data_IF_972197016434
#
_entry.id   IF_972197016434
#
_cell.length_a   1.000
_cell.length_b   1.000
_cell.length_c   1.000
_cell.angle_alpha   90.00
_cell.angle_beta   90.00
_cell.angle_gamma   90.00
#
_symmetry.space_group_name_H-M   'P 1'
#
loop_
_entity.id
_entity.type
_entity.pdbx_description
1 polymer ?
#
# COMPACT_ATOMS: atom_id res chain seq x y z
N UNK A 1 22.14 22.99 -22.12
CA UNK A 1 21.51 22.38 -21.35
C UNK A 1 22.28 22.10 -20.38
N UNK A 2 22.18 22.45 -19.32
CA UNK A 2 22.86 21.71 -17.89
C UNK A 2 22.34 20.24 -17.40
N UNK A 3 22.93 19.75 -16.99
CA UNK A 3 22.74 18.92 -17.01
C UNK A 3 21.18 18.96 -15.61
N UNK A 4 20.26 17.79 -15.37
CA UNK A 4 19.18 17.82 -14.41
C UNK A 4 19.59 17.69 -12.94
N UNK A 5 19.47 18.94 -12.09
CA UNK A 5 19.83 18.32 -10.46
C UNK A 5 19.41 17.23 -9.93
N UNK A 6 20.02 16.32 -9.24
CA UNK A 6 19.30 15.31 -8.43
C UNK A 6 18.35 15.79 -7.93
N UNK A 7 17.21 15.34 -7.31
CA UNK A 7 16.60 16.12 -6.29
C UNK A 7 16.92 15.56 -4.83
N UNK A 8 17.20 16.30 -4.05
CA UNK A 8 17.49 16.52 -2.23
C UNK A 8 16.51 16.57 -1.44
N UNK A 9 16.96 16.84 -0.35
CA UNK A 9 16.16 17.39 0.83
C UNK A 9 16.55 17.84 1.86
N UNK A 10 16.11 18.97 2.26
CA UNK A 10 17.40 19.49 3.48
C UNK A 10 17.19 18.67 4.59
N UNK A 11 18.22 18.78 5.81
CA UNK A 11 18.74 17.74 6.95
C UNK A 11 18.36 18.61 7.56
N UNK A 12 17.45 19.43 7.95
CA UNK A 12 17.05 20.98 9.19
C UNK A 12 15.51 19.93 8.72
N UNK A 13 14.90 20.35 7.62
CA UNK A 13 13.52 19.69 7.31
C UNK A 13 13.17 18.11 7.86
N UNK A 14 14.20 17.47 7.04
CA UNK A 14 14.12 16.57 7.19
C UNK A 14 13.83 15.74 8.91
N UNK A 15 14.72 16.66 9.81
CA UNK A 15 15.48 16.24 10.99
C UNK A 15 13.98 16.72 12.11
N UNK A 16 13.10 17.39 11.55
CA UNK A 16 12.03 18.74 11.87
C UNK A 16 10.58 17.52 11.86
N UNK A 17 10.40 17.05 10.13
CA UNK A 17 9.44 15.81 10.28
C UNK A 17 10.07 14.96 10.64
N UNK A 18 11.41 14.19 10.98
CA UNK A 18 11.26 12.43 11.98
C UNK A 18 10.93 12.79 13.53
N UNK A 19 11.53 14.33 14.07
CA UNK A 19 10.92 14.61 14.86
C UNK A 19 9.07 14.58 15.32
N UNK A 20 8.39 15.21 14.80
CA UNK A 20 7.34 15.25 14.79
C UNK A 20 6.78 13.74 14.50
N UNK A 21 7.19 12.84 13.58
CA UNK A 21 6.53 11.25 13.82
C UNK A 21 6.94 10.32 14.29
N UNK A 22 8.14 10.69 15.18
CA UNK A 22 8.94 9.78 16.67
C UNK A 22 7.95 10.05 17.77
N UNK A 23 7.38 11.53 17.56
CA UNK A 23 6.39 11.57 18.51
C UNK A 23 4.96 10.80 18.28
N UNK A 24 4.33 10.98 17.40
CA UNK A 24 3.09 10.03 16.76
C UNK A 24 3.57 8.84 17.06
N UNK A 25 4.80 7.81 16.54
CA UNK A 25 4.95 6.58 16.86
C UNK A 25 5.28 6.09 18.44
N UNK A 26 5.82 7.21 19.19
CA UNK A 26 5.74 6.80 20.58
C UNK A 26 4.28 7.48 21.25
N UNK A 27 3.37 7.73 21.01
CA UNK A 27 2.27 7.89 21.39
C UNK A 27 1.30 6.75 20.92
N UNK A 28 1.68 6.08 19.89
CA UNK A 28 1.24 4.76 19.54
C UNK A 28 1.83 3.62 19.80
N UNK A 29 2.85 3.43 20.60
CA UNK A 29 3.55 2.42 21.16
C UNK A 29 3.03 2.84 22.75
N UNK A 30 2.67 3.40 23.20
CA UNK A 30 2.34 3.85 24.27
C UNK A 30 0.78 3.55 24.94
N UNK A 31 -0.14 3.53 23.83
CA UNK A 31 -0.94 3.15 23.76
C UNK A 31 -1.23 1.65 23.77
N UNK A 32 -0.50 0.85 22.81
CA UNK A 32 -0.54 -0.45 23.04
C UNK A 32 0.22 -1.16 24.07
N UNK A 33 0.93 -0.96 24.94
CA UNK A 33 1.77 -1.26 26.12
C UNK A 33 0.51 -0.79 27.07
N UNK A 34 -0.30 -0.23 26.72
CA UNK A 34 -1.74 0.23 28.11
C UNK A 34 -0.94 1.18 28.61
N UNK A 35 0.07 1.98 28.78
CA UNK A 35 0.54 3.32 29.63
C UNK A 35 -0.06 4.72 28.96
N UNK A 36 -1.12 4.54 28.35
CA UNK A 36 -1.76 5.45 28.21
C UNK A 36 -3.47 5.31 27.69
N UNK A 37 -4.36 5.23 28.32
CA UNK A 37 -5.86 5.04 28.08
C UNK A 37 -6.66 6.69 27.95
N UNK A 38 -5.94 7.76 27.52
CA UNK A 38 -6.83 8.70 27.68
C UNK A 38 -5.79 9.80 26.64
N UNK A 39 -4.57 9.41 26.27
CA UNK A 39 -4.06 9.81 24.80
C UNK A 39 -5.12 10.39 23.69
N UNK A 40 -4.91 11.39 23.09
CA UNK A 40 -5.47 11.71 22.03
C UNK A 40 -5.24 10.80 21.03
N UNK A 41 -6.39 9.74 19.92
CA UNK A 41 -6.01 9.36 19.19
C UNK A 41 -4.90 10.01 18.15
N UNK A 42 -3.86 9.22 17.84
CA UNK A 42 -2.73 9.67 17.18
C UNK A 42 -3.01 9.60 15.93
N UNK A 43 -3.30 11.44 15.53
CA UNK A 43 -3.94 11.61 14.49
C UNK A 43 -3.70 10.79 13.56
N UNK A 44 -3.99 9.92 12.88
CA UNK A 44 -4.35 9.07 11.58
C UNK A 44 -5.42 10.02 10.91
N UNK A 45 -4.54 10.84 9.87
CA UNK A 45 -5.76 11.80 9.09
C UNK A 45 -6.82 11.51 8.76
N UNK A 46 -8.04 11.69 8.35
CA UNK A 46 -9.22 11.13 8.29
C UNK A 46 -9.19 10.81 6.77
N UNK A 47 -8.37 10.73 5.53
CA UNK A 47 -8.17 10.15 4.26
C UNK A 47 -7.21 8.40 4.67
N UNK A 48 -6.11 8.88 5.46
CA UNK A 48 -5.80 7.30 6.11
C UNK A 48 -6.44 6.53 7.17
N UNK A 49 -7.36 7.28 7.43
CA UNK A 49 -8.68 6.40 8.10
C UNK A 49 -10.07 5.80 7.26
N UNK A 50 -9.77 6.04 5.84
CA UNK A 50 -11.03 5.71 4.99
C UNK A 50 -10.02 5.12 3.93
N UNK A 51 -9.14 4.08 4.55
CA UNK A 51 -8.11 2.77 3.96
C UNK A 51 -8.56 2.34 3.64
N UNK A 52 -9.39 1.79 2.29
CA UNK A 52 -10.27 0.52 2.28
C UNK A 52 -9.24 -1.15 2.51
N UNK A 53 -7.98 -0.96 2.67
CA UNK A 53 -7.52 -2.02 2.69
C UNK A 53 -7.36 -2.78 4.06
N UNK A 54 -8.41 -1.42 5.02
CA UNK A 54 -8.16 -1.87 6.33
C UNK A 54 -9.40 -1.74 6.88
N UNK A 55 -10.40 -2.16 6.07
CA UNK A 55 -12.07 -1.97 6.03
C UNK A 55 -12.28 -3.32 7.02
N UNK A 56 -11.73 -4.44 7.07
CA UNK A 56 -11.80 -5.51 7.46
C UNK A 56 -12.19 -5.27 9.10
N UNK A 57 -13.35 -5.75 10.19
CA UNK A 57 -13.89 -5.41 11.46
C UNK A 57 -12.49 -6.05 12.25
N UNK A 58 -11.78 -6.96 11.70
CA UNK A 58 -10.50 -7.27 12.45
C UNK A 58 -9.24 -6.37 12.63
N UNK A 59 -9.21 -5.32 12.04
CA UNK A 59 -8.02 -4.47 11.82
C UNK A 59 -8.71 -3.35 12.60
N UNK A 60 -9.74 -2.99 13.25
CA UNK A 60 -10.20 -2.41 14.75
C UNK A 60 -10.29 -2.83 16.11
N UNK A 61 -11.19 -4.29 15.68
CA UNK A 61 -11.24 -5.01 17.16
C UNK A 61 -10.38 -5.78 17.67
N UNK A 62 -8.71 -6.04 17.01
CA UNK A 62 -7.58 -6.32 17.84
C UNK A 62 -6.63 -5.77 18.27
N UNK A 63 -6.21 -5.76 19.13
CA UNK A 63 -5.30 -4.58 19.43
C UNK A 63 -4.43 -4.52 18.73
N UNK A 64 -3.30 -5.52 18.18
CA UNK A 64 -2.20 -6.09 17.42
C UNK A 64 -2.45 -5.12 16.19
N UNK A 65 -3.70 -6.05 15.43
CA UNK A 65 -4.13 -5.53 14.08
C UNK A 65 -4.07 -3.74 13.99
N UNK A 66 -5.38 -3.74 14.35
CA UNK A 66 -5.65 -1.83 15.32
C UNK A 66 -3.68 -1.29 15.16
N UNK A 67 -2.84 -1.53 15.81
CA UNK A 67 -1.70 -1.14 15.99
C UNK A 67 -1.04 -1.10 14.71
N UNK A 68 -0.72 -1.97 14.32
CA UNK A 68 0.21 -2.38 12.90
C UNK A 68 -0.57 -1.59 11.92
N UNK A 69 -1.89 -1.34 11.61
CA UNK A 69 -2.82 -0.85 10.88
C UNK A 69 -2.22 0.91 11.27
N UNK A 70 -2.11 1.54 12.73
CA UNK A 70 -1.78 2.85 12.44
C UNK A 70 -0.44 3.51 12.41
N UNK A 71 0.50 1.90 12.77
CA UNK A 71 1.84 2.41 12.31
C UNK A 71 1.90 2.59 11.48
N UNK A 72 1.40 1.75 10.28
CA UNK A 72 1.54 1.64 8.85
C UNK A 72 0.86 2.84 8.25
N UNK A 73 0.29 3.62 8.50
CA UNK A 73 -0.70 5.21 8.20
C UNK A 73 0.02 6.13 8.51
N UNK A 74 1.04 6.21 9.42
CA UNK A 74 1.85 7.17 10.13
C UNK A 74 2.87 7.09 9.33
N UNK A 75 3.33 6.14 8.78
CA UNK A 75 4.62 5.40 8.17
C UNK A 75 4.24 6.21 7.06
N UNK A 76 3.35 5.76 6.26
CA UNK A 76 3.22 5.77 4.50
C UNK A 76 2.68 7.53 4.54
N UNK A 77 2.52 8.55 6.02
CA UNK A 77 2.66 9.76 5.95
C UNK A 77 3.76 10.13 5.76
N UNK A 78 4.51 9.72 6.86
CA UNK A 78 5.41 9.88 7.01
C UNK A 78 6.80 9.80 5.71
N UNK A 79 6.58 9.03 5.04
CA UNK A 79 7.33 8.59 3.57
C UNK A 79 6.95 9.85 2.63
N UNK A 80 5.83 10.08 2.45
CA UNK A 80 4.89 11.14 1.58
C UNK A 80 5.20 12.51 2.20
N UNK A 81 5.18 12.89 3.32
CA UNK A 81 5.45 14.24 3.38
C UNK A 81 7.54 14.67 3.56
N UNK A 82 8.33 13.29 3.81
CA UNK A 82 9.46 13.41 3.21
C UNK A 82 9.98 13.83 2.09
N UNK A 83 9.60 12.66 1.19
CA UNK A 83 9.58 13.10 -0.62
C UNK A 83 8.60 14.67 -1.12
N UNK A 84 7.80 14.96 -0.33
CA UNK A 84 7.26 16.49 -0.81
C UNK A 84 8.31 17.34 -0.20
N UNK A 85 9.32 17.30 0.43
CA UNK A 85 10.30 18.03 1.11
C UNK A 85 11.20 18.15 -0.11
N UNK A 86 11.46 17.20 -1.05
CA UNK A 86 12.13 17.03 -1.73
C UNK A 86 12.77 18.23 -2.93
N UNK A 87 13.85 19.18 -3.05
CA UNK A 87 14.20 19.85 -3.97
C UNK A 87 14.88 19.57 -5.26
N UNK A 88 15.20 20.37 -6.38
CA UNK A 88 15.37 20.18 -7.14
C UNK A 88 14.59 20.18 -8.55
N UNK A 89 14.96 19.66 -9.65
CA UNK A 89 14.22 19.60 -10.91
C UNK A 89 12.47 19.34 -11.14
N UNK A 90 11.57 19.82 -11.93
CA UNK A 90 10.47 19.21 -11.07
C UNK A 90 9.92 17.93 -11.68
N UNK A 91 10.44 17.46 -12.61
CA UNK A 91 10.37 16.12 -12.98
C UNK A 91 11.15 14.91 -12.22
N UNK A 92 12.28 14.92 -11.61
CA UNK A 92 12.81 14.59 -10.22
C UNK A 92 12.02 14.37 -9.18
N UNK A 93 11.55 15.63 -8.52
CA UNK A 93 10.19 15.79 -7.68
C UNK A 93 9.41 15.21 -7.94
N UNK A 94 8.72 15.30 -9.49
CA UNK A 94 7.38 14.38 -9.45
C UNK A 94 7.81 12.66 -9.59
N UNK A 95 9.23 12.04 -9.63
CA UNK A 95 9.73 11.02 -9.91
C UNK A 95 9.67 10.47 -8.01
N UNK A 96 10.24 11.45 -7.45
CA UNK A 96 10.38 10.91 -6.09
C UNK A 96 9.04 10.44 -5.37
N UNK A 97 8.09 11.71 -5.79
CA UNK A 97 6.80 11.32 -4.79
C UNK A 97 6.40 10.21 -5.37
N UNK A 98 6.46 10.07 -6.81
CA UNK A 98 5.77 8.39 -7.34
C UNK A 98 6.36 7.32 -6.47
N UNK A 99 7.67 7.32 -6.12
CA UNK A 99 8.41 6.15 -6.28
C UNK A 99 8.10 6.14 -4.71
N UNK A 100 7.82 7.56 -3.86
CA UNK A 100 7.19 6.96 -2.46
C UNK A 100 5.86 6.71 -2.21
N UNK A 101 5.74 7.09 -3.18
CA UNK A 101 3.65 6.47 -3.22
C UNK A 101 4.06 4.99 -3.24
N UNK A 102 4.41 4.58 -4.46
CA UNK A 102 4.88 3.07 -4.72
C UNK A 102 5.44 2.15 -3.68
N UNK A 103 6.47 3.33 -2.74
CA UNK A 103 7.18 2.34 -1.99
C UNK A 103 6.25 2.43 -0.35
N UNK A 104 5.47 3.03 -0.35
CA UNK A 104 4.32 2.96 0.62
C UNK A 104 3.47 2.45 0.42
N UNK A 105 2.69 1.98 -0.68
CA UNK A 105 1.54 0.96 -1.27
C UNK A 105 2.21 -0.63 -1.02
N UNK A 106 3.67 -0.79 -1.28
CA UNK A 106 4.55 -2.08 -1.38
C UNK A 106 4.55 -2.04 -0.12
N UNK A 107 4.33 -1.85 0.94
CA UNK A 107 5.04 -2.38 2.23
C UNK A 107 3.53 -2.22 3.33
N UNK A 108 2.46 -2.14 2.03
CA UNK A 108 1.32 -2.54 3.21
C UNK A 108 1.15 -3.38 4.07
N UNK A 109 0.41 -3.67 5.33
CA UNK A 109 0.47 -4.77 5.98
C UNK A 109 -0.62 -5.77 5.42
N UNK A 110 -1.72 -5.17 4.94
CA UNK A 110 -2.25 -5.53 4.18
C UNK A 110 -2.01 -7.05 2.91
N UNK A 111 -1.02 -6.59 2.37
CA UNK A 111 -0.09 -7.21 1.36
C UNK A 111 0.49 -8.64 1.46
N UNK A 112 0.43 -8.71 2.66
CA UNK A 112 1.31 -9.83 3.52
C UNK A 112 0.73 -11.03 4.05
N UNK A 113 0.43 -12.04 3.95
CA UNK A 113 -0.03 -13.38 4.63
C UNK A 113 -0.28 -13.13 6.14
N UNK A 114 1.28 -13.13 6.41
CA UNK A 114 1.54 -13.22 8.12
C UNK A 114 0.45 -11.51 8.75
N UNK A 115 0.61 -10.59 8.00
CA UNK A 115 -0.34 -9.27 8.77
C UNK A 115 -1.21 -8.83 8.09
N UNK A 116 -2.02 -10.20 7.35
CA UNK A 116 -3.16 -9.77 6.92
C UNK A 116 -4.04 -10.82 8.12
N UNK A 117 -5.01 -9.47 8.63
CA UNK A 117 -5.78 -10.31 9.45
C UNK A 117 -7.32 -11.91 8.64
N UNK A 118 -7.46 -10.54 7.60
CA UNK A 118 -8.63 -11.19 6.93
C UNK A 118 -8.61 -12.54 6.15
N UNK A 119 -6.55 -12.66 5.67
CA UNK A 119 -6.01 -13.88 4.97
C UNK A 119 -6.30 -15.11 5.89
N UNK A 120 -5.84 -14.21 7.03
CA UNK A 120 -5.32 -15.59 8.38
C UNK A 120 -6.27 -16.16 8.87
N UNK A 121 -7.70 -15.58 8.76
CA UNK A 121 -8.82 -15.85 9.20
C UNK A 121 -9.71 -16.88 8.69
N UNK A 122 -9.42 -16.83 7.08
CA UNK A 122 -9.96 -17.33 6.09
C UNK A 122 -9.17 -18.41 5.78
N UNK A 123 -7.64 -18.66 5.99
CA UNK A 123 -6.88 -19.77 5.65
C UNK A 123 -7.00 -20.59 7.28
N UNK A 124 -7.72 -20.61 8.62
CA UNK A 124 -8.22 -21.39 9.43
C UNK A 124 -9.61 -21.99 9.24
N UNK A 125 -10.21 -20.81 9.03
CA UNK A 125 -11.32 -21.08 8.60
C UNK A 125 -11.76 -22.26 7.21
N UNK A 126 -10.79 -22.29 6.41
CA UNK A 126 -11.08 -23.40 5.19
C UNK A 126 -10.12 -24.33 5.54
N UNK A 127 -9.01 -24.06 6.70
CA UNK A 127 -7.92 -25.32 7.12
C UNK A 127 -7.05 -25.24 6.14
N UNK A 128 -6.95 -24.13 5.67
CA UNK A 128 -5.41 -23.81 4.76
C UNK A 128 -6.11 -23.81 2.94
N UNK A 129 -7.17 -24.72 3.00
CA UNK A 129 -7.55 -25.18 1.65
C UNK A 129 -7.28 -23.13 0.65
N UNK A 130 -7.74 -21.85 1.18
CA UNK A 130 -7.61 -21.17 0.68
C UNK A 130 -6.13 -20.24 0.30
N UNK A 131 -4.95 -21.00 1.10
CA UNK A 131 -3.43 -20.97 0.97
C UNK A 131 -3.16 -21.80 -1.00
N UNK A 132 -3.70 -22.66 -0.71
CA UNK A 132 -3.36 -24.07 -1.56
C UNK A 132 -4.05 -23.44 -2.92
N UNK A 133 -5.33 -22.92 -2.60
CA UNK A 133 -5.72 -22.64 -4.07
C UNK A 133 -5.32 -21.09 -4.69
N UNK A 134 -4.67 -20.33 -4.09
CA UNK A 134 -3.76 -18.88 -4.34
C UNK A 134 -2.60 -19.57 -4.61
N UNK A 135 -1.97 -20.81 -4.05
CA UNK A 135 -0.59 -21.15 -5.12
C UNK A 135 -0.84 -21.57 -6.08
N UNK A 136 -1.97 -22.27 -6.37
CA UNK A 136 -2.24 -22.76 -7.48
C UNK A 136 -3.03 -21.94 -8.74
N UNK A 137 -3.06 -20.81 -8.31
CA UNK A 137 -3.62 -19.81 -9.22
C UNK A 137 -1.96 -19.32 -9.53
N UNK A 138 -1.41 -18.94 -8.70
CA UNK A 138 -0.06 -18.25 -8.86
C UNK A 138 0.90 -18.93 -9.85
N UNK A 139 1.03 -20.51 -9.42
CA UNK A 139 1.99 -21.21 -10.73
C UNK A 139 0.93 -21.29 -11.69
N UNK A 140 -0.18 -20.97 -11.87
CA UNK A 140 -0.87 -21.47 -13.36
C UNK A 140 -0.99 -20.00 -14.17
N UNK A 141 -0.48 -18.87 -13.44
CA UNK A 141 -0.11 -17.38 -14.09
C UNK A 141 1.33 -17.39 -13.59
N UNK A 142 2.30 -18.05 -13.26
CA UNK A 142 3.96 -18.18 -13.56
C UNK A 142 3.65 -18.86 -15.08
N UNK A 143 3.05 -20.06 -15.38
CA UNK A 143 2.87 -20.60 -16.69
C UNK A 143 2.53 -20.00 -17.51
N UNK A 144 1.66 -18.82 -17.71
CA UNK A 144 1.13 -18.03 -18.36
C UNK A 144 1.79 -17.24 -18.79
N UNK A 145 2.97 -16.71 -18.17
CA UNK A 145 4.00 -15.33 -17.93
C UNK A 145 2.87 -14.30 -17.94
N UNK A 146 2.00 -14.44 -17.30
CA UNK A 146 0.90 -13.28 -17.26
C UNK A 146 -0.53 -13.59 -16.10
N UNK A 147 -0.52 -13.02 -15.33
CA UNK A 147 -1.46 -12.69 -14.41
C UNK A 147 -2.98 -13.01 -15.31
N UNK A 148 -3.68 -13.99 -14.82
CA UNK A 148 -5.25 -14.25 -15.80
C UNK A 148 -5.98 -13.37 -14.79
N UNK A 149 -6.66 -12.53 -15.24
CA UNK A 149 -8.14 -11.38 -14.75
C UNK A 149 -8.64 -12.08 -14.75
N UNK A 150 -9.16 -13.38 -16.17
CA UNK A 150 -10.97 -14.10 -16.49
C UNK A 150 -10.24 -15.61 -17.12
N UNK A 151 -11.18 -16.26 -16.39
CA UNK A 151 -11.23 -17.41 -17.20
C UNK A 151 -11.20 -17.32 -18.86
N UNK A 152 -10.35 -17.60 -20.17
CA UNK A 152 -10.09 -17.54 -21.31
C UNK A 152 -11.16 -18.37 -21.78
N UNK A 153 -11.34 -20.06 -21.15
CA UNK A 153 -11.79 -21.01 -21.85
C UNK A 153 -13.13 -20.70 -21.77
N UNK A 154 -13.83 -19.78 -20.96
CA UNK A 154 -14.91 -19.47 -21.16
C UNK A 154 -15.92 -18.40 -22.65
N UNK A 155 -14.65 -17.93 -22.89
CA UNK A 155 -14.84 -16.90 -23.98
C UNK A 155 -14.49 -17.75 -25.66
N UNK A 156 -15.61 -18.09 -26.50
CA UNK A 156 -15.52 -18.33 -27.93
C UNK A 156 -15.91 -17.06 -28.97
N UNK A 157 -14.65 -16.90 -30.08
CA UNK A 157 -14.56 -16.25 -31.10
C UNK A 157 -15.70 -16.50 -31.60
N UNK A 158 -16.60 -15.58 -31.68
CA UNK A 158 -17.71 -15.57 -33.18
C UNK A 158 -19.13 -16.09 -32.41
N UNK A 159 -18.76 -16.56 -31.10
CA UNK A 159 -20.30 -16.57 -30.45
C UNK A 159 -20.23 -15.68 -29.65
N UNK A 160 -19.87 -15.12 -28.25
CA UNK A 160 -19.28 -14.86 -26.97
C UNK A 160 -18.35 -13.91 -26.96
N UNK A 161 -17.61 -13.72 -27.66
CA UNK A 161 -16.42 -12.64 -28.14
C UNK A 161 -16.78 -11.93 -29.38
N UNK A 162 -16.67 -10.94 -29.58
CA UNK A 162 -16.76 -10.66 -31.05
C UNK A 162 -15.27 -9.79 -31.60
N UNK A 163 -15.18 -9.84 -33.00
CA UNK A 163 -13.79 -8.96 -33.31
C UNK A 163 -13.98 -8.19 -34.32
N UNK A 164 -14.11 -6.78 -33.70
CA UNK A 164 -13.93 -5.61 -34.65
C UNK A 164 -12.19 -4.75 -34.73
N UNK A 165 -12.27 -4.67 -35.99
CA UNK A 165 -10.56 -3.86 -35.91
C UNK A 165 -10.76 -2.94 -34.89
N UNK A 166 -9.65 -2.94 -34.43
CA UNK A 166 -9.39 -2.03 -33.39
C UNK A 166 -8.28 -0.43 -33.68
N UNK A 167 -8.58 0.43 -33.32
CA UNK A 167 -7.31 1.58 -33.87
C UNK A 167 -7.03 1.97 -32.33
N UNK A 168 -5.90 2.48 -31.45
CA UNK A 168 -5.27 3.14 -30.60
C UNK A 168 -5.40 4.73 -31.50
N UNK A 169 -5.86 5.38 -30.32
CA UNK A 169 -6.51 6.96 -30.59
C UNK A 169 -5.33 7.42 -29.93
N UNK A 170 -4.88 6.87 -28.86
CA UNK A 170 -4.19 7.48 -27.64
C UNK A 170 -2.86 6.57 -27.32
N UNK A 171 -1.67 7.21 -27.43
CA UNK A 171 -0.82 6.99 -26.56
C UNK A 171 0.22 7.99 -26.20
N UNK A 172 0.92 7.51 -24.58
CA UNK A 172 1.40 8.68 -23.93
C UNK A 172 2.65 7.53 -23.04
N UNK A 173 3.97 8.84 -22.91
CA UNK A 173 4.99 8.20 -22.19
C UNK A 173 4.53 8.75 -20.92
N UNK A 174 4.24 7.77 -19.96
CA UNK A 174 4.45 7.71 -18.77
C UNK A 174 5.49 7.20 -18.23
#
# INVERSE_FOLDING_TARGET
MLPPTPAWIDPAAAAELAERYNRRFEALWLRMIGADKASPQASVTQAAALDRRFGGKEWGEHPYFTWLRDAYLVYAEYVRELAALAQGDPESRKRIRFLARQYADAIAPSNFLATNPEALKLAIATGGASIAQGMANLIGDARRGRIAMTDESAFEVGANLALSPGSVVFRNEL
#
